data_IF_530960434166
#
_entry.id   IF_530960434166
#
_cell.length_a   1.000
_cell.length_b   1.000
_cell.length_c   1.000
_cell.angle_alpha   90.00
_cell.angle_beta   90.00
_cell.angle_gamma   90.00
#
_symmetry.space_group_name_H-M   'P 1'
#
loop_
_entity.id
_entity.type
_entity.pdbx_description
1 polymer ?
#
# COMPACT_ATOMS: atom_id res chain seq x y z
N UNK A 1 8.56 5.61 1.37
CA UNK A 1 8.38 4.68 1.28
C UNK A 1 9.28 3.83 0.53
N UNK A 2 10.01 2.67 0.79
CA UNK A 2 10.75 2.30 -0.23
C UNK A 2 10.58 1.97 -1.49
N UNK A 3 11.89 2.45 -2.18
CA UNK A 3 11.66 2.58 -3.63
C UNK A 3 11.17 0.77 -4.44
N UNK A 4 11.15 0.01 -3.85
CA UNK A 4 10.79 -1.14 -4.32
C UNK A 4 9.95 -1.75 -3.36
N UNK A 5 8.84 -1.40 -3.14
CA UNK A 5 7.62 -1.42 -3.06
C UNK A 5 6.75 -1.90 -4.11
N UNK A 6 6.58 -3.36 -4.01
CA UNK A 6 5.68 -4.07 -5.32
C UNK A 6 4.29 -3.93 -4.90
N UNK A 7 2.99 -4.10 -6.06
CA UNK A 7 1.93 -4.54 -5.71
C UNK A 7 1.78 -5.58 -4.93
N UNK A 8 2.51 -6.68 -5.23
CA UNK A 8 2.41 -8.25 -4.68
C UNK A 8 2.42 -8.20 -3.02
N UNK A 9 3.80 -7.08 -2.66
CA UNK A 9 4.18 -6.77 -1.45
C UNK A 9 2.77 -6.02 -0.46
N UNK A 10 2.67 -4.91 -1.11
CA UNK A 10 1.43 -4.01 -0.96
C UNK A 10 0.02 -5.33 -0.54
N UNK A 11 -0.25 -6.35 -1.79
CA UNK A 11 -1.51 -7.24 -1.78
C UNK A 11 -0.85 -7.99 -0.45
N UNK A 12 0.14 -8.29 0.28
CA UNK A 12 0.21 -9.66 0.85
C UNK A 12 -0.13 -8.89 2.52
N UNK A 13 0.41 -7.36 2.51
CA UNK A 13 0.34 -6.71 3.79
C UNK A 13 -1.31 -6.53 3.69
N UNK A 14 -1.99 -6.35 3.08
CA UNK A 14 -2.92 -5.72 3.02
C UNK A 14 -4.24 -6.98 2.96
N UNK A 15 -3.73 -8.19 2.45
CA UNK A 15 -4.42 -9.31 2.82
C UNK A 15 -4.38 -10.30 4.63
N UNK A 16 -2.88 -10.14 4.65
CA UNK A 16 -2.58 -9.94 6.22
C UNK A 16 -3.64 -9.31 7.09
N UNK A 17 -3.89 -8.33 6.78
CA UNK A 17 -4.58 -6.96 7.64
C UNK A 17 -6.47 -7.39 8.02
N UNK A 18 -6.40 -7.56 6.91
CA UNK A 18 -7.74 -8.06 6.41
C UNK A 18 -8.27 -9.18 7.00
N UNK A 19 -7.16 -10.37 7.18
CA UNK A 19 -7.58 -11.68 7.46
C UNK A 19 -7.54 -10.98 9.14
N UNK A 20 -6.26 -10.75 9.98
CA UNK A 20 -6.06 -10.30 10.95
C UNK A 20 -7.70 -9.52 11.82
N UNK A 21 -8.07 -8.55 10.94
CA UNK A 21 -9.44 -7.86 11.50
C UNK A 21 -10.85 -8.73 11.10
N UNK A 22 -10.94 -9.55 10.57
CA UNK A 22 -11.79 -9.88 9.52
C UNK A 22 -11.96 -11.13 9.36
N UNK A 23 -11.05 -12.28 9.79
CA UNK A 23 -11.10 -13.36 9.44
C UNK A 23 -10.75 -14.14 8.20
N UNK A 24 -10.37 -15.43 8.28
CA UNK A 24 -9.90 -15.10 6.79
C UNK A 24 -11.24 -15.40 5.32
N UNK A 25 -12.71 -15.81 6.08
CA UNK A 25 -13.73 -15.94 5.14
C UNK A 25 -13.93 -14.51 4.64
N UNK A 26 -13.86 -13.22 5.33
CA UNK A 26 -14.00 -11.85 4.99
C UNK A 26 -13.05 -11.64 4.09
N UNK A 27 -11.91 -11.56 4.38
CA UNK A 27 -10.42 -10.77 3.72
C UNK A 27 -10.74 -12.04 1.99
N UNK A 28 -10.96 -13.68 1.93
CA UNK A 28 -11.38 -14.04 0.89
C UNK A 28 -12.41 -13.73 0.00
N UNK A 29 -13.64 -12.77 0.58
CA UNK A 29 -14.77 -12.35 0.19
C UNK A 29 -14.46 -10.94 -0.77
N UNK A 30 -13.31 -10.43 0.01
CA UNK A 30 -12.61 -8.71 -0.35
C UNK A 30 -11.82 -9.02 -1.41
N UNK A 31 -11.37 -10.04 -1.78
CA UNK A 31 -10.00 -10.44 -2.56
C UNK A 31 -9.71 -10.11 -3.62
N UNK A 32 -10.75 -9.31 -4.64
CA UNK A 32 -10.62 -8.73 -5.44
C UNK A 32 -10.71 -7.13 -5.37
N UNK A 33 -11.42 -6.43 -4.20
CA UNK A 33 -10.95 -5.01 -3.35
C UNK A 33 -9.38 -4.81 -3.02
N UNK A 34 -9.19 -5.92 -2.13
CA UNK A 34 -7.70 -5.86 -1.64
C UNK A 34 -6.71 -5.95 -2.62
N UNK A 35 -6.87 -6.30 -3.99
CA UNK A 35 -5.69 -6.44 -5.11
C UNK A 35 -6.07 -4.78 -5.82
N UNK A 36 -7.22 -4.38 -6.13
CA UNK A 36 -7.85 -3.03 -6.49
C UNK A 36 -6.73 -2.07 -5.57
N UNK A 37 -6.78 -1.77 -4.47
CA UNK A 37 -6.49 -0.93 -3.38
C UNK A 37 -5.05 -1.45 -3.41
N UNK A 38 -4.55 -2.60 -3.79
CA UNK A 38 -2.82 -2.46 -3.64
C UNK A 38 -2.70 -1.91 -5.20
N UNK A 39 -3.00 -2.56 -5.78
CA UNK A 39 -2.93 -1.08 -7.13
C UNK A 39 -2.74 -0.41 -7.07
N UNK A 40 -3.78 0.83 -6.86
CA UNK A 40 -3.93 2.03 -6.58
C UNK A 40 -2.74 2.46 -5.46
N UNK A 41 -2.78 1.71 -4.82
CA UNK A 41 -1.54 2.66 -3.41
C UNK A 41 -0.20 2.79 -4.22
N UNK A 42 -0.11 1.72 -5.09
CA UNK A 42 1.77 1.51 -5.82
C UNK A 42 1.26 2.83 -7.18
N UNK A 43 0.29 2.91 -7.87
CA UNK A 43 -0.37 4.16 -8.57
C UNK A 43 0.24 5.54 -8.11
N UNK A 44 -0.31 5.35 -6.66
CA UNK A 44 0.16 6.60 -5.92
C UNK A 44 1.50 6.79 -5.34
N UNK A 45 2.15 5.68 -4.94
CA UNK A 45 3.42 5.96 -4.64
C UNK A 45 4.63 6.41 -5.70
N UNK A 46 3.75 5.93 -7.22
CA UNK A 46 4.50 5.94 -8.23
C UNK A 46 4.32 8.05 -8.72
N UNK A 47 3.23 8.11 -8.07
CA UNK A 47 2.75 9.69 -9.13
C UNK A 47 3.26 10.53 -7.95
N UNK A 48 3.24 9.81 -6.85
CA UNK A 48 3.79 11.15 -5.81
C UNK A 48 5.48 11.45 -5.51
N UNK A 49 5.57 12.89 -6.43
CA UNK A 49 7.02 13.20 -5.85
C UNK A 49 7.72 12.90 -4.60
N UNK A 50 8.78 12.16 -4.96
CA UNK A 50 9.30 12.31 -3.60
C UNK A 50 9.73 13.65 -2.62
N UNK A 51 8.92 13.55 -1.70
CA UNK A 51 8.76 15.13 -1.37
C UNK A 51 10.08 15.77 -0.98
N UNK A 52 10.12 16.78 -2.16
CA UNK A 52 11.00 17.54 -1.74
C UNK A 52 11.22 18.45 -0.42
N UNK A 53 12.39 18.00 0.12
CA UNK A 53 13.17 18.43 1.03
C UNK A 53 13.77 20.01 0.79
N UNK A 54 13.01 20.88 1.26
CA UNK A 54 13.43 22.50 0.90
C UNK A 54 14.48 22.06 1.80
N UNK A 55 15.45 22.57 0.88
CA UNK A 55 17.11 22.64 1.91
C UNK A 55 17.19 24.00 2.73
N UNK A 56 16.73 23.98 4.12
CA UNK A 56 16.98 25.48 4.47
C UNK A 56 16.42 26.04 5.79
N UNK A 57 15.15 24.97 6.31
CA UNK A 57 14.54 25.61 7.21
C UNK A 57 14.79 25.12 8.92
N UNK A 58 16.15 24.43 8.80
CA UNK A 58 16.18 24.17 10.11
C UNK A 58 18.02 24.51 10.08
N UNK A 59 17.80 25.85 10.56
CA UNK A 59 19.03 26.20 11.51
C UNK A 59 19.33 25.94 12.41
#
# INVERSE_FOLDING_TARGET
>A
MNSDTTVEDLLTHLTARARALWGEDKAAAMSSALEQTARQLWEIGQTTPARDVEPGFYQ
#
